data_IF_409443214327
#
_entry.id   IF_409443214327
#
_cell.length_a   1.000
_cell.length_b   1.000
_cell.length_c   1.000
_cell.angle_alpha   90.00
_cell.angle_beta   90.00
_cell.angle_gamma   90.00
#
_symmetry.space_group_name_H-M   'P 1'
#
loop_
_entity.id
_entity.type
_entity.pdbx_description
1 polymer ?
#
# COMPACT_ATOMS: atom_id res chain seq x y z
N UNK A 1 -14.24 -44.52 -43.89
CA UNK A 1 -13.43 -43.25 -44.05
C UNK A 1 -14.21 -41.87 -43.91
N UNK A 2 -14.36 -41.49 -43.13
CA UNK A 2 -14.44 -40.20 -42.35
C UNK A 2 -13.33 -38.82 -41.82
N UNK A 3 -12.84 -38.44 -43.06
CA UNK A 3 -12.02 -37.22 -42.99
C UNK A 3 -12.94 -35.71 -41.85
N UNK A 4 -12.04 -36.07 -40.66
CA UNK A 4 -12.19 -34.39 -39.65
C UNK A 4 -11.43 -33.95 -40.21
N UNK A 5 -12.06 -32.41 -40.49
CA UNK A 5 -11.80 -31.37 -40.74
C UNK A 5 -11.34 -31.02 -39.48
N UNK A 6 -10.18 -30.41 -39.04
CA UNK A 6 -9.33 -29.56 -37.53
C UNK A 6 -9.57 -28.20 -38.22
N UNK A 7 -10.55 -27.65 -36.71
CA UNK A 7 -10.67 -25.80 -37.11
C UNK A 7 -9.42 -25.37 -36.70
N UNK A 8 -8.72 -24.10 -37.13
CA UNK A 8 -7.91 -23.61 -36.40
C UNK A 8 -8.46 -22.87 -34.96
N UNK A 9 -7.26 -23.84 -34.27
CA UNK A 9 -7.41 -22.63 -32.39
C UNK A 9 -6.62 -21.67 -32.65
N UNK A 10 -7.91 -20.70 -32.54
CA UNK A 10 -7.32 -19.09 -32.36
C UNK A 10 -6.97 -19.02 -30.51
N UNK A 11 -5.63 -19.19 -30.44
CA UNK A 11 -5.54 -18.73 -29.16
C UNK A 11 -4.57 -17.44 -28.83
N UNK A 12 -5.97 -16.72 -28.24
CA UNK A 12 -5.34 -15.41 -27.75
C UNK A 12 -4.03 -15.56 -27.11
N UNK A 13 -3.14 -14.52 -27.60
CA UNK A 13 -2.14 -14.43 -26.63
C UNK A 13 -2.12 -13.60 -25.65
N UNK A 14 -1.87 -14.09 -24.59
CA UNK A 14 -1.80 -13.72 -22.81
C UNK A 14 -0.65 -13.03 -22.74
N UNK A 15 -0.78 -11.81 -23.44
CA UNK A 15 0.62 -10.85 -23.19
C UNK A 15 0.98 -10.77 -21.53
N UNK A 16 1.91 -12.10 -21.06
CA UNK A 16 2.52 -11.68 -19.84
C UNK A 16 3.10 -10.46 -19.51
N UNK A 17 2.46 -9.36 -18.94
CA UNK A 17 3.10 -7.87 -18.87
C UNK A 17 4.08 -8.46 -17.57
N UNK A 18 4.81 -9.12 -18.02
CA UNK A 18 6.26 -9.61 -16.92
C UNK A 18 7.26 -8.40 -17.23
N UNK A 19 7.20 -6.52 -17.41
CA UNK A 19 8.12 -6.34 -17.43
C UNK A 19 8.18 -5.54 -16.01
N UNK A 20 9.56 -5.78 -15.95
CA UNK A 20 10.35 -5.29 -14.10
C UNK A 20 9.72 -3.32 -13.88
N UNK A 21 8.55 -4.04 -12.86
CA UNK A 21 8.48 -2.62 -12.42
C UNK A 21 8.99 -1.12 -12.31
N UNK A 22 10.32 -1.73 -11.81
CA UNK A 22 11.23 -0.47 -11.28
C UNK A 22 12.34 -0.67 -12.22
N UNK A 23 12.94 -1.85 -13.25
CA UNK A 23 13.76 -2.18 -13.87
C UNK A 23 14.35 -3.07 -13.27
N UNK A 24 15.83 -3.15 -13.37
CA UNK A 24 16.51 -4.33 -13.01
C UNK A 24 16.97 -4.34 -11.42
N UNK A 25 16.50 -3.00 -10.99
CA UNK A 25 16.86 -2.83 -9.12
C UNK A 25 16.08 -3.57 -8.32
N UNK A 26 16.93 -4.50 -7.15
CA UNK A 26 15.89 -4.79 -5.97
C UNK A 26 15.61 -4.27 -5.57
N UNK A 27 13.97 -4.10 -5.06
CA UNK A 27 13.10 -3.64 -4.68
C UNK A 27 12.85 -3.80 -3.35
N UNK A 28 12.86 -2.90 -2.04
CA UNK A 28 12.95 -3.18 -0.71
C UNK A 28 11.71 -2.35 -0.22
N UNK A 29 10.85 -3.34 0.36
CA UNK A 29 9.44 -3.05 0.81
C UNK A 29 9.77 -3.58 2.36
N UNK A 30 9.41 -2.37 2.83
CA UNK A 30 8.92 -2.42 4.59
C UNK A 30 7.40 -2.38 4.92
N UNK A 31 6.66 -3.44 5.10
CA UNK A 31 5.18 -2.67 6.02
C UNK A 31 5.53 -2.43 6.99
N UNK A 32 4.56 -1.25 7.65
CA UNK A 32 4.22 -0.57 9.09
C UNK A 32 2.89 -1.00 9.03
N UNK A 33 2.73 -1.67 10.42
CA UNK A 33 1.43 -1.83 10.40
C UNK A 33 1.74 -1.43 12.57
N UNK A 34 0.05 -1.21 12.63
CA UNK A 34 -0.22 -0.48 13.88
C UNK A 34 -1.29 -1.54 14.48
N UNK A 35 -1.08 -1.96 16.00
CA UNK A 35 -2.12 -3.07 16.68
C UNK A 35 -2.98 -2.73 17.42
N UNK A 36 -3.66 -1.36 17.20
CA UNK A 36 -4.71 -0.79 17.75
C UNK A 36 -5.06 0.71 17.03
N UNK A 37 -6.29 0.99 17.03
CA UNK A 37 -6.29 2.46 16.07
C UNK A 37 -5.87 3.19 16.84
N UNK A 38 -5.04 3.76 17.21
CA UNK A 38 -4.09 4.42 18.59
C UNK A 38 -4.47 5.81 17.46
N UNK A 39 -5.30 6.81 18.27
CA UNK A 39 -4.93 8.47 17.89
C UNK A 39 -4.00 8.47 17.33
N UNK A 40 -4.08 9.55 16.84
CA UNK A 40 -2.39 10.56 16.97
C UNK A 40 -2.16 10.56 18.33
N UNK A 41 -0.39 10.44 17.90
CA UNK A 41 0.03 10.73 19.59
C UNK A 41 1.26 8.89 19.71
N UNK A 42 0.97 8.08 18.98
CA UNK A 42 1.90 6.67 18.73
C UNK A 42 3.37 6.86 18.67
N UNK A 43 3.84 7.99 18.19
CA UNK A 43 4.67 8.59 17.17
C UNK A 43 5.21 7.86 15.78
N UNK A 44 4.47 7.03 14.99
CA UNK A 44 4.69 6.42 14.22
C UNK A 44 5.20 7.42 13.03
N UNK A 45 4.66 8.69 12.63
CA UNK A 45 4.48 9.65 11.90
C UNK A 45 6.03 9.63 11.64
N UNK A 46 6.51 9.98 13.27
CA UNK A 46 8.27 10.71 13.47
C UNK A 46 9.04 9.45 13.23
N UNK A 47 8.62 8.36 13.69
CA UNK A 47 9.67 7.12 13.60
C UNK A 47 9.95 6.74 11.38
N UNK A 48 8.77 7.06 11.09
CA UNK A 48 8.61 6.90 9.78
C UNK A 48 9.16 8.16 8.95
N UNK A 49 9.03 9.36 9.49
CA UNK A 49 10.33 10.56 8.86
C UNK A 49 11.80 10.14 8.93
N UNK A 50 12.01 9.80 10.58
CA UNK A 50 13.50 9.26 10.79
C UNK A 50 13.76 8.15 9.99
N UNK A 51 13.08 7.22 9.27
CA UNK A 51 13.52 6.14 8.52
C UNK A 51 13.95 6.38 7.06
N UNK A 52 13.04 7.52 6.42
CA UNK A 52 13.08 7.83 5.66
C UNK A 52 14.43 8.79 5.19
N UNK A 53 14.50 9.78 6.33
CA UNK A 53 15.48 10.50 6.61
C UNK A 53 16.83 9.61 6.22
N UNK A 54 16.78 8.62 7.45
CA UNK A 54 18.22 8.06 7.62
C UNK A 54 18.64 6.88 6.59
N UNK A 55 17.91 6.53 6.24
CA UNK A 55 17.74 5.39 5.09
C UNK A 55 17.63 5.16 4.09
N UNK A 56 17.15 6.04 3.17
CA UNK A 56 16.58 6.76 2.12
C UNK A 56 15.55 6.11 1.59
N UNK A 57 14.49 5.64 2.80
CA UNK A 57 12.97 4.98 2.47
C UNK A 57 12.23 6.53 1.93
N UNK A 58 11.26 5.64 0.79
CA UNK A 58 9.97 6.68 0.46
C UNK A 58 8.84 6.18 1.58
N UNK A 59 8.48 7.01 2.29
CA UNK A 59 7.16 6.37 2.90
C UNK A 59 5.81 6.56 1.97
N UNK A 60 5.01 5.65 1.74
CA UNK A 60 3.72 5.86 0.96
C UNK A 60 2.74 4.96 2.14
N UNK A 61 2.04 5.77 2.54
CA UNK A 61 0.04 5.49 3.33
C UNK A 61 -0.80 4.98 2.18
N UNK A 62 -0.95 4.31 2.36
CA UNK A 62 -2.28 4.00 1.49
C UNK A 62 -2.94 5.01 1.94
N UNK A 63 -3.68 5.48 2.72
CA UNK A 63 -4.68 5.79 3.42
C UNK A 63 -4.46 7.73 2.66
N UNK A 64 -3.12 8.24 2.82
CA UNK A 64 -2.61 9.54 1.78
C UNK A 64 -3.11 9.12 0.58
N UNK A 65 -2.75 7.88 -0.18
CA UNK A 65 -3.26 7.61 -1.88
C UNK A 65 -4.27 7.36 -2.00
N UNK A 66 -5.19 6.81 -1.06
CA UNK A 66 -6.75 6.98 -1.26
C UNK A 66 -7.36 8.41 -1.10
N UNK A 67 -6.79 9.35 -0.25
CA UNK A 67 -7.36 10.85 0.03
C UNK A 67 -6.73 11.47 -1.53
N UNK A 68 -5.56 11.11 -1.78
CA UNK A 68 -5.58 11.61 -3.26
C UNK A 68 -6.41 11.56 -4.53
N UNK A 69 -6.46 9.97 -4.57
CA UNK A 69 -7.15 9.50 -5.97
C UNK A 69 -8.66 10.25 -5.33
N UNK A 70 -9.00 10.31 -4.32
CA UNK A 70 -10.63 10.62 -3.98
C UNK A 70 -10.67 12.54 -4.34
N UNK A 71 -9.43 13.30 -4.39
CA UNK A 71 -9.09 14.41 -5.31
C UNK A 71 -8.79 14.87 -6.29
N UNK A 72 -8.19 14.05 -7.01
CA UNK A 72 -8.06 13.50 -8.19
C UNK A 72 -9.05 13.56 -8.95
N UNK A 73 -10.57 13.07 -8.40
CA UNK A 73 -11.97 13.21 -9.17
C UNK A 73 -11.90 12.32 -10.14
N UNK A 74 -11.32 11.28 -9.84
CA UNK A 74 -10.82 10.02 -10.92
C UNK A 74 -12.14 9.14 -10.32
N UNK A 75 -12.38 8.09 -11.87
CA UNK A 75 -13.75 7.25 -11.45
C UNK A 75 -13.65 6.21 -10.44
N UNK A 76 -12.13 5.73 -9.90
CA UNK A 76 -12.04 5.47 -8.54
C UNK A 76 -12.58 6.10 -7.82
N UNK A 77 -11.62 7.38 -7.80
CA UNK A 77 -11.69 8.57 -6.86
C UNK A 77 -13.34 8.90 -6.26
N UNK A 78 -14.53 8.91 -6.78
CA UNK A 78 -15.72 8.75 -6.39
C UNK A 78 -16.20 7.56 -6.04
N UNK A 79 -16.11 6.12 -6.71
CA UNK A 79 -16.29 4.92 -5.47
C UNK A 79 -15.70 5.30 -4.46
N UNK A 80 -14.14 5.15 -4.29
CA UNK A 80 -13.44 4.95 -2.76
C UNK A 80 -14.51 6.32 -1.54
N UNK A 81 -14.37 7.30 -2.52
CA UNK A 81 -15.03 8.27 -1.57
C UNK A 81 -16.40 7.84 -0.83
N UNK A 82 -17.37 7.37 -1.70
CA UNK A 82 -18.87 6.52 -1.54
C UNK A 82 -18.15 4.88 -0.21
N UNK A 83 -17.42 4.89 -0.67
CA UNK A 83 -16.92 3.14 0.27
C UNK A 83 -16.68 3.62 1.77
N UNK A 84 -16.06 4.46 1.43
CA UNK A 84 -15.15 5.42 3.05
C UNK A 84 -16.28 6.14 3.58
N UNK A 85 -17.31 6.79 3.18
CA UNK A 85 -17.92 7.30 3.82
C UNK A 85 -19.11 6.54 4.42
N UNK A 86 -19.44 5.15 3.63
CA UNK A 86 -20.12 4.36 4.36
C UNK A 86 -19.57 3.38 5.18
N UNK A 87 -18.44 3.74 5.72
CA UNK A 87 -17.57 2.76 6.34
C UNK A 87 -17.18 1.62 5.74
N UNK A 88 -17.45 1.15 4.38
CA UNK A 88 -16.94 -0.18 4.02
C UNK A 88 -15.07 -0.19 3.55
N UNK A 89 -15.06 -0.99 3.29
CA UNK A 89 -13.10 -1.30 3.18
C UNK A 89 -13.33 -1.15 1.88
N UNK A 90 -12.18 -0.63 1.17
CA UNK A 90 -11.94 -0.41 0.03
C UNK A 90 -11.28 -1.56 -0.55
N UNK A 91 -11.57 -2.36 -1.25
CA UNK A 91 -11.06 -3.23 -2.34
C UNK A 91 -9.59 -3.20 -2.53
N UNK A 92 -8.97 -4.46 -1.86
CA UNK A 92 -7.42 -4.42 -2.10
C UNK A 92 -6.52 -4.30 -3.16
N UNK A 93 -7.50 -4.29 -4.48
CA UNK A 93 -6.65 -4.28 -5.94
C UNK A 93 -6.26 -2.91 -6.15
N UNK A 94 -7.33 -1.99 -5.86
CA UNK A 94 -7.74 -0.68 -6.09
C UNK A 94 -6.00 -0.08 -5.00
N UNK A 95 -5.97 -0.38 -3.66
CA UNK A 95 -4.76 -0.07 -3.08
C UNK A 95 -3.71 -0.76 -3.50
N UNK A 96 -3.42 -1.71 -3.83
CA UNK A 96 -2.09 -1.64 -4.61
C UNK A 96 -1.82 -1.49 -5.79
N UNK A 97 -2.83 -1.04 -6.80
CA UNK A 97 -2.88 -0.36 -7.90
C UNK A 97 -2.13 0.98 -7.43
N UNK A 98 -2.86 2.08 -6.61
CA UNK A 98 -2.21 3.02 -6.32
C UNK A 98 -1.04 2.73 -5.54
N UNK A 99 -0.85 2.07 -4.92
CA UNK A 99 0.78 1.71 -4.33
C UNK A 99 1.97 1.77 -5.49
N UNK A 100 1.52 0.78 -5.98
CA UNK A 100 2.02 0.32 -7.59
C UNK A 100 2.59 1.44 -8.23
N UNK A 101 1.61 2.22 -8.72
CA UNK A 101 1.79 4.01 -9.70
C UNK A 101 2.30 4.56 -8.94
N UNK A 102 2.41 4.68 -7.33
CA UNK A 102 3.36 5.58 -6.37
C UNK A 102 5.04 5.38 -6.43
N UNK A 103 4.96 3.81 -6.48
CA UNK A 103 6.29 3.58 -6.14
C UNK A 103 7.04 3.73 -7.55
N UNK A 104 6.71 3.43 -8.97
CA UNK A 104 6.93 3.73 -10.18
C UNK A 104 6.75 5.26 -10.62
N UNK A 105 6.31 5.91 -10.00
CA UNK A 105 6.70 7.43 -10.03
C UNK A 105 7.67 8.14 -8.99
N UNK A 106 7.39 7.58 -7.82
CA UNK A 106 9.36 7.93 -7.50
C UNK A 106 10.49 7.80 -7.46
N UNK A 107 10.20 6.68 -8.39
CA UNK A 107 11.97 6.10 -9.11
C UNK A 107 13.01 5.69 -8.12
N UNK A 108 12.24 5.50 -6.92
CA UNK A 108 13.23 4.40 -5.43
C UNK A 108 13.33 3.43 -5.56
N UNK A 109 14.03 2.55 -4.89
CA UNK A 109 13.85 1.31 -5.13
C UNK A 109 13.64 0.66 -3.17
N UNK A 110 13.74 1.76 -2.59
CA UNK A 110 12.86 1.70 -1.04
C UNK A 110 11.93 2.15 -0.81
N UNK A 111 11.00 1.26 -0.14
CA UNK A 111 9.60 1.85 -0.21
C UNK A 111 9.37 1.51 1.56
N UNK A 112 8.77 2.37 2.40
CA UNK A 112 7.82 2.02 3.75
C UNK A 112 6.30 2.41 3.48
N UNK A 113 5.70 0.95 3.37
CA UNK A 113 4.30 1.13 3.25
C UNK A 113 3.43 0.94 4.51
N UNK A 114 2.84 2.15 4.35
CA UNK A 114 2.19 2.41 6.11
C UNK A 114 0.74 2.41 5.92
N UNK A 115 0.17 1.68 6.97
CA UNK A 115 -1.70 1.69 6.62
C UNK A 115 -1.78 0.08 5.51
N UNK A 116 -0.72 -0.78 5.40
CA UNK A 116 -1.22 -1.85 3.92
C UNK A 116 0.06 -2.72 4.36
N UNK A 117 -0.21 -4.02 5.11
CA UNK A 117 -1.73 -4.56 4.36
C UNK A 117 -2.46 -4.88 6.03
N UNK A 118 -3.75 -5.42 5.36
CA UNK A 118 -4.61 -4.97 6.88
C UNK A 118 -4.62 -6.62 6.90
N UNK A 119 -4.62 -7.19 6.09
CA UNK A 119 -5.00 -8.87 6.85
C UNK A 119 -4.14 -9.83 5.76
N UNK A 120 -3.72 -10.94 5.86
CA UNK A 120 -3.37 -11.70 4.89
C UNK A 120 -3.32 -11.82 3.78
N UNK A 121 -4.59 -11.58 3.00
CA UNK A 121 -5.29 -11.53 1.69
C UNK A 121 -4.94 -10.87 0.60
N UNK A 122 -4.65 -9.22 1.47
CA UNK A 122 -3.77 -7.97 0.90
C UNK A 122 -2.31 -8.42 1.12
N UNK A 123 -1.64 -9.33 1.95
CA UNK A 123 -0.22 -9.48 1.89
C UNK A 123 0.55 -10.01 0.17
N UNK A 124 -0.86 -11.19 0.60
CA UNK A 124 -0.75 -11.91 -0.71
C UNK A 124 -1.03 -11.55 -2.22
N UNK A 125 -1.91 -10.84 -2.22
CA UNK A 125 -2.47 -10.15 -3.33
C UNK A 125 -0.93 -9.08 -3.40
N UNK A 126 -0.32 -8.34 -2.69
CA UNK A 126 0.08 -7.36 -3.03
C UNK A 126 1.77 -8.06 -4.05
N UNK A 127 1.93 -9.17 -3.13
CA UNK A 127 3.11 -10.30 -3.03
C UNK A 127 2.78 -10.49 -4.85
N UNK A 128 1.73 -11.12 -5.22
CA UNK A 128 1.30 -11.71 -6.25
C UNK A 128 1.19 -10.82 -7.84
N UNK A 129 0.74 -9.46 -7.18
CA UNK A 129 0.62 -8.58 -8.21
C UNK A 129 1.57 -7.63 -8.69
N UNK A 130 2.65 -6.91 -7.62
CA UNK A 130 3.79 -6.65 -7.71
C UNK A 130 4.98 -7.78 -7.68
N UNK A 131 4.99 -8.90 -7.43
CA UNK A 131 6.40 -9.66 -7.64
C UNK A 131 7.19 -9.32 -6.42
N UNK A 132 6.81 -8.48 -5.46
CA UNK A 132 7.93 -7.96 -4.22
C UNK A 132 7.64 -8.72 -3.30
N UNK A 133 7.98 -9.44 -2.56
CA UNK A 133 8.46 -9.74 -1.20
C UNK A 133 8.85 -8.74 -0.07
N UNK A 134 8.04 -8.57 0.76
CA UNK A 134 8.47 -7.71 2.19
C UNK A 134 9.75 -8.20 2.74
N UNK A 135 10.64 -6.97 2.99
CA UNK A 135 11.52 -7.64 3.63
C UNK A 135 11.41 -7.84 5.44
N UNK A 136 10.67 -7.28 5.92
CA UNK A 136 10.17 -7.22 7.47
C UNK A 136 8.85 -6.44 7.89
N UNK A 137 7.97 -6.62 8.55
CA UNK A 137 7.34 -5.55 9.05
C UNK A 137 7.56 -4.91 10.23
N UNK A 138 7.49 -3.65 10.39
CA UNK A 138 7.39 -2.89 11.73
C UNK A 138 6.20 -2.63 12.38
N UNK A 139 6.15 -2.96 13.71
CA UNK A 139 4.82 -3.06 14.45
C UNK A 139 5.74 -1.93 15.33
N UNK A 140 4.45 -0.90 15.02
CA UNK A 140 4.26 0.50 16.57
C UNK A 140 3.79 -0.13 17.22
N UNK A 141 3.97 -0.53 18.25
CA UNK A 141 3.36 -1.20 19.85
C UNK A 141 3.47 -0.09 20.48
N UNK A 142 2.61 1.06 21.41
CA UNK A 142 2.29 2.09 22.17
C UNK A 142 0.67 1.66 22.96
N UNK A 143 1.10 1.80 24.34
CA UNK A 143 -0.08 1.45 25.27
C UNK A 143 -1.24 2.79 24.99
N UNK A 144 -2.34 2.25 25.40
CA UNK A 144 -3.12 3.23 25.45
C UNK A 144 -3.14 4.59 26.15
N UNK A 145 -2.76 4.30 27.27
CA UNK A 145 -1.73 5.08 28.34
C UNK A 145 -0.52 6.07 28.04
N UNK A 146 -0.43 5.97 27.31
CA UNK A 146 1.07 6.38 26.54
C UNK A 146 0.41 7.18 25.37
N UNK A 147 -0.32 6.78 24.77
CA UNK A 147 -0.63 7.59 23.56
C UNK A 147 -2.00 8.89 24.40
N UNK A 148 -2.63 8.67 25.30
CA UNK A 148 -3.46 9.06 26.15
C UNK A 148 -2.52 10.59 26.76
N UNK A 149 -1.85 10.07 27.25
CA UNK A 149 -0.68 10.66 27.90
C UNK A 149 -0.11 12.28 26.96
N UNK A 150 0.32 11.58 25.78
CA UNK A 150 0.77 12.51 24.81
C UNK A 150 -0.31 13.15 23.94
N UNK A 151 -1.93 12.84 24.39
CA UNK A 151 -2.48 13.25 23.41
C UNK A 151 -2.84 14.36 24.27
N UNK A 152 -3.29 14.58 25.56
CA UNK A 152 -3.55 15.60 26.70
C UNK A 152 -2.35 16.22 26.79
N UNK A 153 -0.92 16.06 26.37
CA UNK A 153 0.13 16.86 26.91
C UNK A 153 -0.18 17.89 25.25
N UNK A 154 -0.31 17.45 24.07
CA UNK A 154 -0.18 18.41 23.14
C UNK A 154 -0.89 19.99 23.06
N UNK A 155 -2.00 19.90 24.72
CA UNK A 155 -2.48 20.90 24.77
C UNK A 155 -2.18 21.70 26.07
N UNK A 156 -0.81 21.54 26.24
CA UNK A 156 -0.49 21.97 27.44
C UNK A 156 0.96 23.20 26.63
N UNK A 157 0.12 24.70 26.15
CA UNK A 157 1.63 25.33 25.72
C UNK A 157 1.86 25.58 27.36
N UNK A 158 3.31 25.54 27.75
CA UNK A 158 3.96 26.31 28.71
C UNK A 158 4.03 27.83 28.29
#
# INVERSE_FOLDING_TARGET
MGSVVDAPTVVAGQEEVTDNMLGDKKVTVVFVLKIYTGGPGSGKGTQCANIVEHFGFIHLSAGDLLRAEIKSGSENGTMIENMIKEGKIVPSEVTIKLLQEAMIKSGNDKFLIDGFPRNEENRAAFENVTKITPVFVLFFDCSEEEMERRLLGRNQVF
#
